data_IF_095097052253
#
_entry.id   IF_095097052253
#
_cell.length_a   1.000
_cell.length_b   1.000
_cell.length_c   1.000
_cell.angle_alpha   90.00
_cell.angle_beta   90.00
_cell.angle_gamma   90.00
#
_symmetry.space_group_name_H-M   'P 1'
#
loop_
_entity.id
_entity.type
_entity.pdbx_description
1 polymer ?
#
# COMPACT_ATOMS: atom_id res chain seq x y z
N UNK A 1 -39.89 9.25 -17.17
CA UNK A 1 -38.84 8.17 -18.00
C UNK A 1 -38.19 7.79 -16.31
N UNK A 2 -38.52 6.54 -15.73
CA UNK A 2 -37.78 6.37 -14.55
C UNK A 2 -36.61 6.78 -14.20
N UNK A 3 -36.01 7.24 -13.28
CA UNK A 3 -34.23 7.04 -13.47
C UNK A 3 -33.49 5.65 -13.85
N UNK A 4 -32.46 6.14 -14.22
CA UNK A 4 -31.64 4.72 -14.56
C UNK A 4 -31.74 4.28 -13.38
N UNK A 5 -31.13 2.62 -13.84
CA UNK A 5 -30.76 1.88 -12.62
C UNK A 5 -29.69 1.76 -12.09
N UNK A 6 -29.38 2.10 -11.01
CA UNK A 6 -28.28 1.91 -10.43
C UNK A 6 -27.34 1.18 -11.25
N UNK A 7 -25.68 1.83 -10.99
CA UNK A 7 -24.86 0.38 -11.33
C UNK A 7 -24.77 -0.40 -10.76
N UNK A 8 -24.65 -2.08 -11.31
CA UNK A 8 -24.63 -3.45 -10.86
C UNK A 8 -23.60 -4.19 -10.42
N UNK A 9 -22.37 -2.54 -10.15
CA UNK A 9 -20.81 -3.45 -9.71
C UNK A 9 -20.78 -4.06 -8.25
N UNK A 10 -19.99 -4.51 -7.99
CA UNK A 10 -19.69 -4.94 -6.50
C UNK A 10 -19.60 -3.80 -5.79
N UNK A 11 -20.03 -4.09 -4.25
CA UNK A 11 -19.49 -2.35 -3.71
C UNK A 11 -18.17 -3.15 -3.14
N UNK A 12 -17.37 -1.73 -2.88
CA UNK A 12 -15.96 -2.14 -2.80
C UNK A 12 -16.19 -0.81 -2.06
N UNK A 13 -15.17 -1.40 -0.44
CA UNK A 13 -14.69 -0.63 0.64
C UNK A 13 -13.81 -0.73 0.44
N UNK A 14 -12.98 1.03 0.36
CA UNK A 14 -11.48 1.14 0.21
C UNK A 14 -10.72 0.89 1.75
N UNK A 15 -10.55 0.08 2.84
CA UNK A 15 -9.87 0.21 4.27
C UNK A 15 -8.31 0.41 4.55
N UNK A 16 -7.87 0.93 2.92
CA UNK A 16 -6.87 0.34 3.22
C UNK A 16 -5.49 1.76 3.73
N UNK A 17 -5.72 2.56 5.15
CA UNK A 17 -5.93 3.72 5.02
C UNK A 17 -4.93 4.51 6.84
N UNK A 18 -5.16 2.86 7.26
CA UNK A 18 -4.83 2.85 8.92
C UNK A 18 -3.18 2.60 8.89
N UNK A 19 -2.65 1.40 7.92
CA UNK A 19 -0.81 1.09 8.05
C UNK A 19 -0.94 1.78 6.70
N UNK A 20 0.48 2.40 7.00
CA UNK A 20 1.79 2.41 6.16
C UNK A 20 2.18 1.34 5.54
N UNK A 21 2.42 0.35 6.38
CA UNK A 21 2.89 -1.04 6.06
C UNK A 21 2.51 -2.19 6.23
N UNK A 22 1.73 -3.01 6.26
CA UNK A 22 0.63 -4.08 6.52
C UNK A 22 1.09 -5.45 5.20
N UNK A 23 1.58 -6.43 6.27
CA UNK A 23 2.47 -7.79 5.66
C UNK A 23 1.43 -8.96 6.00
N UNK A 24 1.34 -10.05 5.09
CA UNK A 24 0.41 -10.56 5.45
C UNK A 24 1.90 -11.84 6.53
N UNK A 25 2.65 -11.68 5.79
CA UNK A 25 3.91 -12.65 6.43
C UNK A 25 5.49 -11.47 7.20
N UNK A 26 6.19 -11.81 6.32
CA UNK A 26 7.77 -11.18 7.17
C UNK A 26 7.94 -9.53 6.57
N UNK A 27 8.53 -9.08 7.47
CA UNK A 27 9.30 -7.73 6.94
C UNK A 27 10.59 -7.67 7.69
N UNK A 28 11.63 -7.34 6.77
CA UNK A 28 12.70 -7.77 6.81
C UNK A 28 13.43 -5.96 6.56
N UNK A 29 14.76 -5.50 7.23
CA UNK A 29 15.36 -4.05 6.64
C UNK A 29 14.97 -3.02 7.70
N UNK A 30 14.11 -2.06 6.81
CA UNK A 30 13.42 -0.72 6.71
C UNK A 30 14.12 0.07 7.19
N UNK A 31 13.70 1.30 7.33
CA UNK A 31 14.30 2.73 7.65
C UNK A 31 12.95 3.71 8.56
N UNK A 32 12.92 4.91 8.18
CA UNK A 32 11.82 5.63 8.89
C UNK A 32 10.70 5.24 8.03
N UNK A 33 9.70 5.17 8.59
CA UNK A 33 8.29 4.48 8.34
C UNK A 33 6.93 5.28 9.28
N UNK A 34 6.50 6.65 8.61
CA UNK A 34 6.02 7.50 9.53
C UNK A 34 4.68 7.73 10.11
N UNK A 35 4.17 6.11 9.74
CA UNK A 35 3.18 5.62 9.82
C UNK A 35 3.02 4.43 10.73
N UNK A 36 1.85 3.89 10.84
CA UNK A 36 1.99 2.29 11.17
C UNK A 36 2.67 0.82 10.58
N UNK A 37 2.78 0.37 11.50
CA UNK A 37 3.60 -0.96 10.69
C UNK A 37 3.25 -2.58 11.15
N UNK A 38 2.21 -3.42 10.51
CA UNK A 38 2.06 -4.29 11.03
C UNK A 38 2.47 -5.85 9.86
N UNK A 39 3.01 -6.98 10.60
CA UNK A 39 3.82 -7.56 10.02
C UNK A 39 3.05 -9.17 10.50
N UNK A 40 2.67 -10.43 10.01
CA UNK A 40 1.94 -11.62 9.96
C UNK A 40 2.91 -12.55 10.80
N UNK A 41 4.12 -12.58 10.13
CA UNK A 41 5.56 -13.59 10.07
C UNK A 41 6.07 -12.14 11.54
N UNK A 42 7.45 -12.75 11.23
CA UNK A 42 8.78 -12.14 12.11
C UNK A 42 8.90 -10.58 11.34
N UNK A 43 9.42 -9.15 11.90
CA UNK A 43 9.89 -8.25 11.94
C UNK A 43 11.25 -8.11 12.23
N UNK A 44 12.04 -7.24 11.16
CA UNK A 44 13.36 -7.11 11.80
C UNK A 44 13.94 -6.14 10.90
N UNK A 45 13.96 -5.17 12.01
CA UNK A 45 14.42 -3.87 11.58
C UNK A 45 16.09 -2.93 12.68
N UNK A 46 16.52 -2.43 11.85
CA UNK A 46 17.85 -1.58 12.28
C UNK A 46 18.01 0.09 11.62
N UNK A 47 18.45 0.49 12.48
CA UNK A 47 18.29 2.00 12.24
C UNK A 47 17.10 3.02 11.58
N UNK A 48 16.22 2.87 12.62
CA UNK A 48 14.58 2.30 11.94
C UNK A 48 13.75 3.81 13.38
N UNK A 49 12.94 3.88 12.21
CA UNK A 49 11.90 4.83 12.93
C UNK A 49 10.18 4.09 12.49
N UNK A 50 9.37 4.31 13.41
CA UNK A 50 8.21 3.83 12.90
C UNK A 50 7.23 4.72 13.75
N UNK A 51 6.26 5.19 13.08
CA UNK A 51 5.36 6.19 13.91
C UNK A 51 5.31 7.39 14.50
N UNK A 52 6.71 8.31 13.82
CA UNK A 52 7.05 9.07 14.35
C UNK A 52 6.02 10.75 13.60
N UNK A 53 5.58 10.45 12.19
CA UNK A 53 4.41 11.01 11.51
C UNK A 53 3.13 11.13 12.21
N UNK A 54 2.91 9.97 13.55
CA UNK A 54 1.54 10.09 13.35
C UNK A 54 1.23 10.90 14.36
N UNK A 55 -0.08 11.55 14.72
CA UNK A 55 -0.74 12.22 15.83
C UNK A 55 -0.24 11.53 17.03
N UNK A 56 0.26 12.73 18.07
CA UNK A 56 0.28 12.31 19.33
C UNK A 56 -0.41 11.48 20.28
N UNK A 57 -1.46 11.41 19.80
CA UNK A 57 -2.89 10.49 20.34
C UNK A 57 -3.17 9.59 19.62
N UNK A 58 -2.50 9.13 18.14
CA UNK A 58 -2.72 7.48 17.86
C UNK A 58 -1.27 6.74 18.13
N UNK A 59 -1.61 6.15 19.22
CA UNK A 59 -0.57 5.87 19.74
C UNK A 59 -1.02 3.68 19.69
N UNK A 60 -2.17 3.39 18.95
CA UNK A 60 -3.03 2.08 19.14
C UNK A 60 -1.89 1.64 17.71
N UNK A 61 -1.51 0.26 17.77
CA UNK A 61 -0.97 -0.89 17.00
C UNK A 61 -0.02 -0.03 16.39
N UNK A 62 1.02 0.74 16.65
CA UNK A 62 1.89 1.06 16.04
C UNK A 62 2.75 0.60 15.42
N UNK A 63 3.84 -0.67 15.84
CA UNK A 63 4.14 -1.54 15.35
C UNK A 63 3.73 -2.72 15.61
N UNK A 64 3.47 -3.85 15.01
CA UNK A 64 2.65 -5.10 15.36
C UNK A 64 3.06 -6.49 14.75
N UNK A 65 4.23 -6.94 15.22
CA UNK A 65 4.62 -8.51 14.60
C UNK A 65 3.44 -9.31 15.25
N UNK A 66 3.34 -10.41 14.18
CA UNK A 66 2.38 -11.74 14.63
C UNK A 66 3.54 -12.50 14.81
N UNK A 67 5.03 -12.75 14.42
CA UNK A 67 5.51 -13.58 15.09
C UNK A 67 6.67 -13.14 16.41
N UNK A 68 8.23 -12.64 15.39
CA UNK A 68 9.12 -12.42 16.29
C UNK A 68 9.50 -11.19 15.89
N UNK A 69 9.96 -10.15 16.96
CA UNK A 69 10.27 -8.49 16.72
C UNK A 69 11.72 -8.53 17.34
N UNK A 70 12.51 -8.00 15.87
CA UNK A 70 13.94 -7.78 16.01
C UNK A 70 14.33 -6.41 16.20
N UNK A 71 14.56 -6.13 16.90
CA UNK A 71 14.65 -4.04 16.71
C UNK A 71 16.61 -4.19 17.26
N UNK A 72 17.03 -3.10 16.34
CA UNK A 72 18.29 -2.58 16.90
C UNK A 72 18.08 -1.16 16.37
N UNK A 73 18.91 -0.04 17.59
CA UNK A 73 19.65 1.13 16.79
C UNK A 73 17.96 1.69 16.22
N UNK A 74 16.96 2.22 16.87
CA UNK A 74 15.68 3.06 16.82
C UNK A 74 14.69 3.51 17.36
N UNK A 75 13.34 3.65 17.17
CA UNK A 75 12.43 4.31 17.85
C UNK A 75 11.01 3.54 17.14
N UNK A 76 10.35 3.51 18.34
CA UNK A 76 9.02 3.54 17.80
C UNK A 76 7.92 4.09 19.03
N UNK A 77 7.32 5.07 17.78
CA UNK A 77 5.85 6.18 18.69
C UNK A 77 4.81 5.77 18.92
N UNK A 78 4.59 5.01 19.35
CA UNK A 78 3.43 4.03 19.81
C UNK A 78 3.44 2.55 20.38
N UNK A 79 2.15 2.02 20.60
CA UNK A 79 2.32 0.62 21.67
C UNK A 79 2.78 -0.35 20.77
N UNK A 80 3.65 -1.22 20.90
CA UNK A 80 4.12 -2.25 20.13
C UNK A 80 4.02 -3.64 20.62
N UNK A 81 3.74 -4.49 19.86
CA UNK A 81 3.20 -5.80 19.91
C UNK A 81 4.10 -6.89 19.61
N UNK A 82 4.23 -8.33 19.98
CA UNK A 82 4.93 -9.38 19.16
C UNK A 82 4.54 -10.74 19.76
N UNK A 83 3.93 -11.55 18.89
CA UNK A 83 3.44 -12.91 18.88
C UNK A 83 4.32 -14.05 19.62
N UNK A 84 5.45 -13.70 19.32
CA UNK A 84 6.67 -14.74 19.65
C UNK A 84 7.55 -14.83 21.05
N UNK A 85 8.50 -14.08 20.41
CA UNK A 85 9.89 -13.37 21.27
C UNK A 85 10.14 -11.89 20.46
N UNK A 86 10.96 -11.42 21.71
CA UNK A 86 11.03 -10.02 21.00
C UNK A 86 12.64 -9.66 21.86
N UNK A 87 13.30 -9.45 20.69
CA UNK A 87 14.64 -8.64 21.00
C UNK A 87 15.14 -7.47 20.75
N UNK A 88 15.42 -6.91 21.23
CA UNK A 88 15.18 -5.07 21.67
C UNK A 88 16.60 -5.02 22.08
N UNK A 89 17.17 -4.10 21.51
CA UNK A 89 18.72 -3.66 21.58
C UNK A 89 18.68 -2.43 23.12
N UNK A 90 19.83 -2.20 23.62
CA UNK A 90 19.51 -1.23 24.78
C UNK A 90 19.75 0.43 23.99
N UNK A 91 19.76 0.47 22.52
CA UNK A 91 19.48 1.54 21.97
C UNK A 91 18.28 1.40 20.92
N UNK A 92 17.30 0.84 21.49
CA UNK A 92 15.99 1.36 20.78
C UNK A 92 14.98 1.63 22.15
N UNK A 93 14.06 2.91 21.44
CA UNK A 93 13.32 3.33 22.24
C UNK A 93 11.84 3.33 22.28
N UNK A 94 11.01 3.23 23.40
CA UNK A 94 9.87 2.98 22.98
C UNK A 94 9.44 4.22 23.26
N UNK A 95 8.61 5.36 22.48
CA UNK A 95 8.02 6.51 22.37
C UNK A 95 6.80 6.81 22.87
N UNK A 96 5.81 7.37 23.52
CA UNK A 96 4.45 7.45 23.92
C UNK A 96 3.58 6.16 23.95
N UNK A 97 4.16 5.07 23.94
CA UNK A 97 3.65 4.29 24.30
C UNK A 97 4.02 2.86 25.15
N UNK A 98 3.76 1.70 24.84
CA UNK A 98 4.76 0.19 25.70
C UNK A 98 4.76 -0.62 24.85
N UNK A 99 5.71 -1.42 24.96
CA UNK A 99 6.16 -3.19 24.28
C UNK A 99 5.31 -4.15 25.22
N UNK A 100 4.66 -4.88 24.73
CA UNK A 100 3.71 -6.05 25.12
C UNK A 100 3.73 -7.17 24.15
N UNK A 101 3.51 -8.98 25.00
CA UNK A 101 3.24 -9.74 24.43
C UNK A 101 1.68 -9.72 23.71
N UNK A 102 1.43 -10.10 22.38
CA UNK A 102 -0.03 -9.97 21.87
C UNK A 102 -0.12 -10.50 20.67
N UNK A 103 -1.04 -10.31 20.12
CA UNK A 103 -1.66 -10.41 18.56
C UNK A 103 -2.74 -9.55 18.65
N UNK A 104 -2.66 -8.55 18.44
CA UNK A 104 -4.33 -7.50 18.52
C UNK A 104 -4.69 -7.41 17.14
N UNK A 105 -3.95 -8.13 15.86
CA UNK A 105 -4.65 -8.07 14.54
C UNK A 105 -4.65 -9.42 14.39
N UNK A 106 -5.63 -9.90 13.56
CA UNK A 106 -5.93 -11.53 12.35
C UNK A 106 -5.60 -10.80 11.88
N UNK A 107 -4.40 -11.42 11.30
CA UNK A 107 -3.90 -11.61 10.35
C UNK A 107 -4.23 -12.41 8.89
N UNK A 108 -4.99 -13.47 9.78
CA UNK A 108 -5.61 -14.49 8.89
C UNK A 108 -7.13 -13.96 7.94
N UNK A 109 -7.89 -13.38 8.87
CA UNK A 109 -9.29 -12.83 8.45
C UNK A 109 -8.75 -11.58 7.39
N UNK A 110 -7.47 -10.44 7.78
CA UNK A 110 -7.09 -9.50 6.97
C UNK A 110 -6.62 -9.69 5.85
N UNK A 111 -5.48 -11.35 5.60
CA UNK A 111 -5.40 -11.20 4.37
C UNK A 111 -6.43 -12.05 3.46
N UNK A 112 -7.18 -12.55 4.16
CA UNK A 112 -8.53 -13.10 3.48
C UNK A 112 -9.02 -12.32 2.61
N UNK A 113 -9.58 -11.22 3.50
CA UNK A 113 -9.77 -9.69 3.22
C UNK A 113 -9.28 -8.68 1.70
N UNK A 114 -8.03 -8.61 2.47
CA UNK A 114 -6.82 -8.48 1.44
C UNK A 114 -7.13 -9.34 0.07
N UNK A 115 -7.26 -10.30 0.15
CA UNK A 115 -7.12 -10.87 -1.34
C UNK A 115 -8.42 -11.05 -2.15
N UNK A 116 -9.77 -11.14 -1.11
CA UNK A 116 -10.51 -10.97 -1.91
C UNK A 116 -10.69 -9.65 -2.58
N UNK A 117 -11.09 -8.23 -1.96
CA UNK A 117 -10.49 -6.80 -2.19
C UNK A 117 -10.00 -6.79 -3.68
N UNK A 118 -8.27 -7.53 -3.84
CA UNK A 118 -7.41 -7.22 -4.67
C UNK A 118 -8.57 -8.03 -6.29
N UNK A 119 -8.94 -9.31 -6.06
CA UNK A 119 -9.91 -9.89 -7.22
C UNK A 119 -10.76 -9.09 -7.29
N UNK A 120 -11.88 -8.32 -6.52
CA UNK A 120 -12.71 -7.68 -7.13
C UNK A 120 -12.63 -6.51 -7.41
N UNK A 121 -11.59 -5.42 -7.03
CA UNK A 121 -10.75 -4.54 -8.08
C UNK A 121 -10.43 -5.09 -9.13
N UNK A 122 -9.43 -6.18 -9.52
CA UNK A 122 -9.19 -6.79 -10.39
C UNK A 122 -10.27 -7.31 -11.61
N UNK A 123 -11.34 -7.66 -11.24
CA UNK A 123 -12.43 -7.90 -12.32
C UNK A 123 -13.35 -6.63 -12.66
N UNK A 124 -13.66 -5.34 -11.78
CA UNK A 124 -13.76 -3.95 -12.43
C UNK A 124 -13.32 -3.77 -14.10
N UNK A 125 -14.19 -3.53 -14.72
CA UNK A 125 -14.15 -2.98 -16.09
C UNK A 125 -13.34 -1.80 -16.26
N UNK A 126 -12.04 -2.15 -16.93
CA UNK A 126 -11.17 -0.60 -17.21
C UNK A 126 -12.32 0.15 -18.00
N UNK A 127 -12.25 1.96 -17.61
CA UNK A 127 -13.27 2.50 -17.78
C UNK A 127 -12.71 4.13 -17.93
N UNK A 128 -11.25 3.83 -18.42
CA UNK A 128 -10.06 5.11 -18.23
C UNK A 128 -9.49 4.58 -19.12
N UNK A 129 -8.36 5.34 -20.03
CA UNK A 129 -7.71 5.30 -21.09
C UNK A 129 -6.10 5.45 -20.97
N UNK A 130 -5.84 3.82 -21.42
CA UNK A 130 -4.59 3.69 -21.29
C UNK A 130 -3.14 3.79 -22.64
N UNK A 131 -2.59 4.60 -22.78
CA UNK A 131 -1.46 4.88 -23.63
C UNK A 131 -0.24 4.82 -23.66
N UNK A 132 0.52 3.96 -24.50
CA UNK A 132 2.09 3.82 -24.23
C UNK A 132 2.88 4.32 -25.00
N UNK A 133 3.67 5.01 -25.31
CA UNK A 133 4.75 5.81 -26.33
C UNK A 133 6.41 5.07 -25.89
N UNK A 134 6.32 4.45 -27.27
CA UNK A 134 7.75 3.95 -27.70
C UNK A 134 8.97 4.65 -27.04
N UNK A 135 8.45 5.86 -26.40
CA UNK A 135 9.96 6.12 -26.01
C UNK A 135 9.87 6.09 -24.14
N UNK A 136 8.50 5.19 -23.53
CA UNK A 136 8.48 5.31 -22.15
C UNK A 136 7.40 5.38 -21.16
N UNK A 137 6.72 6.83 -22.20
CA UNK A 137 5.54 7.09 -21.96
C UNK A 137 4.32 6.04 -21.27
N UNK A 138 3.93 6.08 -19.79
CA UNK A 138 2.76 5.72 -19.47
C UNK A 138 1.74 6.55 -18.91
N UNK A 139 0.63 6.87 -19.93
CA UNK A 139 -0.60 7.75 -19.81
C UNK A 139 -1.77 6.85 -19.38
N UNK A 140 -2.24 7.32 -18.07
CA UNK A 140 -3.40 6.97 -17.57
C UNK A 140 -4.08 7.77 -17.46
N UNK A 141 -5.06 8.14 -18.44
CA UNK A 141 -6.53 8.93 -18.15
C UNK A 141 -8.17 8.63 -18.07
N UNK A 142 -8.24 9.18 -17.19
CA UNK A 142 -9.72 8.74 -16.58
C UNK A 142 -10.69 9.87 -16.58
N UNK A 143 -11.86 10.37 -16.65
CA UNK A 143 -13.06 10.93 -16.65
C UNK A 143 -13.80 10.72 -15.29
N UNK A 144 -14.08 9.67 -14.86
CA UNK A 144 -15.12 9.57 -14.08
C UNK A 144 -14.88 10.19 -12.65
N UNK A 145 -15.80 11.10 -12.22
CA UNK A 145 -15.58 11.91 -10.67
C UNK A 145 -15.80 10.68 -9.65
N UNK A 146 -16.09 9.25 -10.27
CA UNK A 146 -15.82 8.62 -8.54
C UNK A 146 -14.96 7.59 -9.08
N UNK A 147 -14.71 6.41 -9.61
CA UNK A 147 -13.89 5.56 -9.81
C UNK A 147 -13.55 5.32 -11.59
N UNK A 148 -12.02 5.72 -11.46
CA UNK A 148 -11.32 5.10 -13.20
C UNK A 148 -10.30 4.34 -12.59
N UNK A 149 -10.71 2.94 -13.84
CA UNK A 149 -10.51 1.80 -13.53
C UNK A 149 -8.94 1.34 -14.68
N UNK A 150 -7.75 1.20 -14.28
CA UNK A 150 -7.20 1.27 -15.64
C UNK A 150 -6.81 -0.24 -15.56
N UNK A 151 -6.46 -1.24 -16.32
CA UNK A 151 -5.60 -2.46 -16.89
C UNK A 151 -3.85 -2.11 -17.12
N UNK A 152 -3.11 -2.89 -16.63
CA UNK A 152 -1.95 -2.29 -17.04
C UNK A 152 -0.67 -3.59 -16.89
N UNK A 153 -0.18 -4.44 -18.33
CA UNK A 153 0.63 -5.52 -17.75
C UNK A 153 1.90 -4.72 -17.33
N UNK A 154 2.14 -5.72 -16.20
CA UNK A 154 3.63 -5.27 -15.22
C UNK A 154 4.75 -5.34 -16.04
N UNK A 155 4.87 -5.93 -17.01
CA UNK A 155 6.12 -5.62 -18.03
C UNK A 155 6.45 -4.60 -18.48
N UNK A 156 5.42 -3.75 -17.88
CA UNK A 156 5.39 -2.24 -19.12
C UNK A 156 6.07 -1.77 -18.14
N UNK A 157 6.27 -1.61 -17.05
CA UNK A 157 6.82 -0.72 -15.71
C UNK A 157 8.41 -1.25 -15.96
N UNK A 158 9.10 -1.98 -16.52
CA UNK A 158 10.23 -2.21 -16.69
C UNK A 158 10.95 -1.24 -17.62
N UNK A 159 9.92 -0.98 -18.86
CA UNK A 159 10.31 0.02 -19.61
C UNK A 159 9.94 1.52 -19.26
N UNK A 160 8.96 1.77 -18.77
CA UNK A 160 8.56 2.77 -18.19
C UNK A 160 9.24 3.82 -17.28
N UNK A 161 9.62 5.25 -18.31
CA UNK A 161 10.33 6.24 -18.27
C UNK A 161 9.68 7.71 -17.18
N UNK A 162 8.46 7.67 -17.68
CA UNK A 162 7.59 8.54 -16.68
C UNK A 162 6.18 7.93 -16.90
N UNK A 163 5.57 8.16 -16.07
CA UNK A 163 4.06 7.73 -15.83
C UNK A 163 3.39 8.88 -15.36
N UNK A 164 2.01 8.76 -16.31
CA UNK A 164 1.25 10.13 -16.40
C UNK A 164 -0.18 9.63 -15.72
N UNK A 165 -0.97 10.09 -14.58
CA UNK A 165 -1.87 9.71 -14.48
C UNK A 165 -2.76 11.56 -13.87
N UNK A 166 -4.01 10.83 -15.04
CA UNK A 166 -4.91 12.20 -14.87
C UNK A 166 -6.05 11.97 -14.86
N UNK A 167 -6.99 12.30 -13.86
CA UNK A 167 -8.36 12.08 -13.17
C UNK A 167 -9.03 12.99 -12.43
N UNK A 168 -10.09 13.20 -11.82
CA UNK A 168 -10.28 14.39 -11.28
C UNK A 168 -10.36 14.18 -9.66
N UNK A 169 -9.98 15.38 -9.10
CA UNK A 169 -9.71 15.57 -7.95
C UNK A 169 -10.18 14.76 -6.55
N UNK A 170 -11.94 14.59 -6.63
CA UNK A 170 -11.66 13.63 -5.79
C UNK A 170 -12.05 12.42 -6.32
N UNK A 171 -11.94 11.56 -7.39
CA UNK A 171 -11.76 10.51 -7.74
C UNK A 171 -11.22 9.34 -7.12
N UNK A 172 -11.47 8.62 -7.56
CA UNK A 172 -10.01 7.09 -7.22
C UNK A 172 -9.77 6.58 -8.22
N UNK A 173 -8.71 6.43 -8.45
CA UNK A 173 -7.82 5.44 -9.56
C UNK A 173 -7.06 4.12 -9.53
N UNK A 174 -8.06 3.28 -9.70
CA UNK A 174 -7.29 1.82 -9.68
C UNK A 174 -6.39 1.50 -10.21
N UNK A 175 -5.60 0.76 -10.70
CA UNK A 175 -4.45 0.47 -11.74
C UNK A 175 -4.41 -0.99 -11.30
N UNK A 176 -5.42 -1.63 -11.98
CA UNK A 176 -5.21 -3.27 -11.98
C UNK A 176 -3.85 -3.69 -12.50
N UNK A 177 -2.93 -3.98 -12.09
CA UNK A 177 -1.45 -4.59 -12.42
C UNK A 177 -1.79 -6.08 -12.74
N UNK A 178 -1.70 -6.87 -14.22
CA UNK A 178 -1.67 -8.09 -14.44
C UNK A 178 -0.08 -8.35 -14.42
N UNK A 179 -0.24 -9.89 -13.98
CA UNK A 179 1.40 -10.25 -14.45
C UNK A 179 1.73 -11.09 -13.04
N UNK A 180 2.79 -11.90 -12.97
CA UNK A 180 3.38 -12.74 -11.71
C UNK A 180 4.42 -11.86 -11.63
N UNK A 181 5.08 -11.41 -12.00
CA UNK A 181 6.22 -10.38 -11.18
C UNK A 181 6.42 -8.96 -11.77
N UNK A 182 7.04 -7.93 -11.34
CA UNK A 182 7.17 -6.65 -11.87
C UNK A 182 8.27 -5.90 -11.42
N UNK A 183 8.87 -5.12 -12.36
CA UNK A 183 10.13 -4.34 -11.94
C UNK A 183 9.69 -2.87 -12.09
N UNK A 184 9.65 -2.24 -11.11
CA UNK A 184 9.97 -0.99 -10.84
C UNK A 184 10.76 -0.40 -10.63
N UNK A 185 11.62 0.86 -12.08
CA UNK A 185 13.06 1.35 -11.94
C UNK A 185 12.86 2.72 -12.16
N UNK A 186 13.32 4.12 -11.19
CA UNK A 186 14.07 5.38 -11.58
C UNK A 186 12.80 5.82 -13.32
N UNK A 187 11.33 5.41 -12.89
CA UNK A 187 11.19 6.24 -13.95
C UNK A 187 10.40 7.73 -12.72
N UNK A 188 9.47 8.85 -13.25
CA UNK A 188 9.06 9.78 -12.77
C UNK A 188 7.70 9.57 -13.31
N UNK A 189 6.58 10.30 -11.73
CA UNK A 189 5.22 10.06 -12.23
C UNK A 189 4.87 11.17 -11.73
N UNK A 190 4.11 12.39 -12.37
CA UNK A 190 3.38 12.87 -12.85
C UNK A 190 1.57 12.93 -12.34
N UNK A 191 0.80 13.82 -12.30
CA UNK A 191 -0.57 13.83 -11.68
C UNK A 191 -1.37 15.10 -12.40
N UNK A 192 -2.34 14.83 -12.62
CA UNK A 192 -3.39 15.86 -13.55
C UNK A 192 -4.63 15.91 -13.40
N UNK A 193 -5.09 16.85 -13.93
CA UNK A 193 -6.74 16.50 -13.42
C UNK A 193 -7.23 16.76 -11.71
N UNK A 194 -6.27 17.07 -11.08
CA UNK A 194 -6.46 17.31 -9.94
C UNK A 194 -6.13 16.00 -9.00
N UNK A 195 -5.87 15.33 -9.41
CA UNK A 195 -5.58 13.96 -8.71
C UNK A 195 -4.63 13.55 -8.05
N UNK A 196 -4.70 13.33 -6.74
CA UNK A 196 -3.10 13.20 -5.87
C UNK A 196 -2.54 11.58 -5.91
N UNK A 197 -1.69 11.55 -4.54
CA UNK A 197 -1.07 10.45 -4.60
C UNK A 197 -2.24 9.25 -3.84
N UNK A 198 -3.26 9.73 -2.79
CA UNK A 198 -3.81 9.47 -2.03
C UNK A 198 -5.24 9.08 -2.54
N UNK A 199 -5.24 9.23 -3.76
CA UNK A 199 -6.54 8.83 -4.78
C UNK A 199 -5.96 7.68 -5.62
N UNK A 200 -4.61 6.96 -5.47
CA UNK A 200 -4.04 6.42 -6.27
C UNK A 200 -4.09 4.61 -5.64
N UNK A 201 -4.81 3.72 -6.19
CA UNK A 201 -4.52 2.43 -5.91
C UNK A 201 -3.59 1.55 -6.97
N UNK A 202 -2.37 1.06 -6.65
CA UNK A 202 -1.75 0.19 -7.74
C UNK A 202 -2.18 -1.57 -7.20
N UNK A 203 -3.40 -2.11 -7.51
CA UNK A 203 -3.45 -3.47 -7.33
C UNK A 203 -2.63 -4.64 -7.84
N UNK A 204 -2.03 -5.25 -7.74
CA UNK A 204 -1.04 -6.49 -8.08
C UNK A 204 -1.94 -7.39 -7.95
N UNK A 205 -2.88 -7.57 -8.96
CA UNK A 205 -3.55 -8.66 -8.76
C UNK A 205 -3.31 -10.32 -8.18
N UNK A 206 -1.91 -10.40 -8.95
CA UNK A 206 -1.89 -11.72 -8.93
C UNK A 206 -0.24 -11.95 -8.77
N UNK A 207 0.56 -11.01 -8.82
CA UNK A 207 2.12 -10.88 -8.67
C UNK A 207 2.59 -11.77 -7.19
N UNK A 208 3.51 -12.20 -7.31
CA UNK A 208 4.19 -12.93 -6.75
C UNK A 208 5.75 -12.17 -5.79
N UNK A 209 5.88 -11.57 -7.22
CA UNK A 209 7.48 -11.14 -7.03
C UNK A 209 7.37 -9.10 -7.73
N UNK A 210 8.00 -8.15 -6.59
CA UNK A 210 7.80 -7.18 -7.07
C UNK A 210 8.98 -6.88 -6.73
N UNK A 211 9.67 -6.16 -7.74
CA UNK A 211 11.44 -5.32 -7.51
C UNK A 211 11.16 -3.90 -7.31
N UNK A 212 11.56 -3.36 -6.91
CA UNK A 212 11.55 -1.62 -6.45
C UNK A 212 12.97 -1.18 -6.42
N UNK A 213 13.44 -0.37 -7.46
CA UNK A 213 14.93 0.38 -6.77
C UNK A 213 15.06 1.28 -7.61
N UNK A 214 15.31 2.31 -6.53
CA UNK A 214 15.50 3.80 -6.70
C UNK A 214 14.83 4.37 -7.80
N UNK A 215 13.76 4.56 -6.92
CA UNK A 215 12.60 4.87 -7.20
C UNK A 215 11.33 5.16 -6.37
N UNK A 216 10.64 6.35 -6.33
CA UNK A 216 9.49 6.71 -5.77
C UNK A 216 7.87 5.77 -5.97
N UNK A 217 7.30 5.62 -5.28
CA UNK A 217 6.02 4.92 -5.34
C UNK A 217 4.83 6.17 -5.19
N UNK A 218 3.94 6.98 -5.77
CA UNK A 218 3.16 7.60 -5.35
C UNK A 218 1.54 7.20 -5.45
N UNK A 219 1.20 6.74 -3.83
CA UNK A 219 -0.81 5.90 -4.02
C UNK A 219 0.10 4.18 -3.19
N UNK A 220 -0.88 4.56 -2.90
CA UNK A 220 -1.45 2.66 -2.68
C UNK A 220 -0.77 1.63 -2.95
N UNK A 221 0.02 0.21 -2.78
CA UNK A 221 0.11 -0.60 -3.22
C UNK A 221 -0.87 -1.72 -2.39
N UNK A 222 -1.42 -2.71 -3.27
CA UNK A 222 -2.28 -3.77 -2.78
C UNK A 222 -1.83 -4.66 -3.46
N UNK A 223 -1.01 -5.92 -2.90
CA UNK A 223 0.04 -6.99 -3.76
C UNK A 223 -0.41 -8.24 -2.77
N UNK A 224 -1.02 -8.73 -2.17
CA UNK A 224 -1.66 -9.52 -1.75
C UNK A 224 -0.85 -11.18 -1.31
N UNK A 225 -0.72 -11.15 -2.87
CA UNK A 225 0.40 -12.28 -2.63
C UNK A 225 1.98 -12.63 -3.19
N UNK A 226 2.57 -10.78 -3.10
CA UNK A 226 3.62 -10.54 -3.70
C UNK A 226 4.67 -10.42 -2.11
N UNK A 227 6.20 -11.09 -2.87
CA UNK A 227 7.11 -10.27 -1.71
C UNK A 227 7.27 -9.00 -2.53
N UNK A 228 7.65 -7.83 -1.68
CA UNK A 228 8.25 -6.95 -2.63
C UNK A 228 9.39 -6.36 -1.45
N UNK A 229 10.52 -6.67 -2.89
CA UNK A 229 11.99 -5.95 -2.48
C UNK A 229 11.91 -4.59 -3.16
N UNK A 230 12.61 -4.14 -1.79
CA UNK A 230 12.15 -2.29 -1.98
C UNK A 230 13.30 -1.69 -1.41
N UNK A 231 14.48 -1.40 -2.52
CA UNK A 231 15.65 -0.58 -2.20
C UNK A 231 15.72 0.63 -2.70
N UNK A 232 16.48 1.45 -1.99
CA UNK A 232 16.92 3.08 -2.32
C UNK A 232 15.60 3.79 -2.50
N UNK A 233 14.62 4.07 -2.07
CA UNK A 233 13.52 4.39 -2.13
C UNK A 233 12.50 4.84 -1.70
N UNK A 234 11.12 5.43 -1.70
CA UNK A 234 10.14 5.74 -1.00
C UNK A 234 8.85 5.30 -1.31
N UNK A 235 8.08 5.27 -0.26
CA UNK A 235 6.54 5.14 -0.88
C UNK A 235 5.71 6.15 -0.02
N UNK A 236 4.68 7.03 -0.97
CA UNK A 236 3.93 8.24 -0.42
C UNK A 236 2.61 7.57 -0.33
N UNK A 237 2.37 6.59 0.59
CA UNK A 237 0.76 5.90 0.32
C UNK A 237 0.90 4.40 1.57
N UNK A 238 0.29 3.39 1.34
CA UNK A 238 0.63 2.01 1.99
C UNK A 238 1.25 1.46 1.18
N UNK A 239 1.45 0.48 1.69
CA UNK A 239 1.88 -0.87 1.23
C UNK A 239 1.34 -2.29 1.91
N UNK A 240 0.66 -2.61 1.42
CA UNK A 240 -0.44 -4.17 1.62
C UNK A 240 0.23 -5.12 0.74
N UNK A 241 0.34 -5.85 1.51
CA UNK A 241 1.49 -7.06 0.72
C UNK A 241 1.63 -8.14 1.30
N UNK A 242 2.38 -9.40 0.31
CA UNK A 242 2.53 -10.69 1.56
C UNK A 242 3.83 -10.18 2.18
N UNK A 243 4.92 -9.64 1.85
CA UNK A 243 5.81 -9.66 2.82
C UNK A 243 6.85 -8.39 1.98
N UNK A 244 7.40 -8.09 2.28
CA UNK A 244 8.78 -6.93 2.12
C UNK A 244 10.18 -7.36 2.64
N UNK A 245 11.06 -6.47 2.53
CA UNK A 245 12.67 -6.39 2.22
C UNK A 245 12.90 -5.32 1.92
N UNK A 246 14.12 -4.79 2.57
CA UNK A 246 14.70 -3.65 1.85
C UNK A 246 14.63 -2.30 2.55
N UNK A 247 15.06 -1.10 2.54
CA UNK A 247 15.49 0.17 3.13
C UNK A 247 14.99 1.09 2.49
N UNK A 248 13.43 1.05 1.94
CA UNK A 248 12.71 2.33 1.36
C UNK A 248 12.14 2.63 2.93
N UNK A 249 11.77 4.16 2.73
CA UNK A 249 11.37 5.21 3.42
C UNK A 249 10.01 5.26 2.97
N UNK A 250 9.14 5.15 4.39
CA UNK A 250 7.33 5.11 4.37
C UNK A 250 7.23 6.37 4.90
N UNK A 251 6.61 7.63 4.03
CA UNK A 251 5.94 8.31 4.06
C UNK A 251 4.42 8.09 4.24
N UNK A 252 3.97 9.06 5.36
CA UNK A 252 2.52 9.38 5.80
C UNK A 252 1.50 9.68 4.99
N UNK A 253 1.14 8.83 3.91
CA UNK A 253 -0.05 9.63 2.53
C UNK A 253 -1.20 8.49 2.56
N UNK A 254 -1.93 8.31 3.57
CA UNK A 254 -2.56 7.16 3.46
C UNK A 254 -3.87 7.35 2.07
N UNK A 255 -4.11 6.50 2.13
CA UNK A 255 -5.22 6.39 0.84
C UNK A 255 -6.73 6.93 1.05
N UNK A 256 -7.19 7.99 0.46
CA UNK A 256 -8.05 8.48 0.43
C UNK A 256 -9.57 7.47 0.77
N UNK A 257 -10.48 7.81 1.84
CA UNK A 257 -11.39 6.86 2.16
C UNK A 257 -12.57 7.09 0.94
N UNK A 258 -12.64 6.03 0.40
CA UNK A 258 -14.25 6.43 -0.69
C UNK A 258 -15.14 4.85 0.12
N UNK A 259 -16.41 5.20 0.43
CA UNK A 259 -17.28 4.23 0.18
C UNK A 259 -18.51 4.35 -1.22
N UNK A 260 -17.98 3.16 -2.01
CA UNK A 260 -18.55 3.33 -3.56
C UNK A 260 -20.01 2.27 -2.42
N UNK A 261 -20.40 1.71 -1.60
CA UNK A 261 -21.12 0.64 -1.07
C UNK A 261 -22.57 1.92 -0.89
N UNK A 262 -22.10 2.84 -0.19
CA UNK A 262 -23.24 4.43 0.31
C UNK A 262 -24.50 4.25 -1.05
N UNK A 263 -25.21 3.96 -1.31
CA UNK A 263 -26.10 4.55 -2.36
C UNK A 263 -26.50 3.11 -2.58
N UNK A 264 -26.34 1.28 -2.57
CA UNK A 264 -27.38 0.40 -2.68
C UNK A 264 -28.25 -0.04 -1.88
N UNK A 265 -29.35 -0.20 -2.70
CA UNK A 265 -30.47 -0.50 -1.51
C UNK A 265 -30.38 -1.57 -0.26
N UNK A 266 -30.61 -2.19 0.27
CA UNK A 266 -30.53 -3.11 1.00
C UNK A 266 -31.38 -4.25 0.38
#
# INVERSE_FOLDING_TARGET
PPPPPPPSGPCVQFDLNDFNVFLLGNYTGGTDVQGKVAAGGDIQMQNFSVGAGLEASDIHNVLVAGGSLNLQHGGVFGNTYYGSAVTADGTVTFYRGALAQGTPINFITQGNWLRQLAADLGAQVANGVTRVETWGGLFLEGSDPVLNVFTVDANLFATTRYLSIRAPAQSMVVVNVTGSAAVLTGFSTDFSGGIDARGVLFNFVSATSITISNHGIFGTVLAPYAHISFSNGSFDGGIYAGSMSGNAEGHLNPLREIDLCSGQPD
#
